data_IF_843353408430
#
_entry.id   IF_843353408430
#
_cell.length_a   1.000
_cell.length_b   1.000
_cell.length_c   1.000
_cell.angle_alpha   90.00
_cell.angle_beta   90.00
_cell.angle_gamma   90.00
#
_symmetry.space_group_name_H-M   'P 1'
#
loop_
_entity.id
_entity.type
_entity.pdbx_description
1 polymer ?
#
# COMPACT_ATOMS: atom_id res chain seq x y z
N UNK A 1 34.03 -6.61 4.18
CA UNK A 1 33.21 -5.78 3.55
C UNK A 1 31.51 -5.35 3.94
N UNK A 2 31.79 -4.84 4.88
CA UNK A 2 30.73 -4.43 5.73
C UNK A 2 29.28 -4.06 4.88
N UNK A 3 29.80 -2.87 3.90
CA UNK A 3 28.76 -2.46 2.77
C UNK A 3 28.17 -3.36 1.77
N UNK A 4 29.13 -4.37 1.79
CA UNK A 4 28.34 -5.60 1.02
C UNK A 4 27.21 -5.95 2.23
N UNK A 5 27.29 -6.40 2.99
CA UNK A 5 26.39 -6.48 4.02
C UNK A 5 25.17 -5.83 3.95
N UNK A 6 25.13 -4.70 4.30
CA UNK A 6 24.32 -4.05 4.00
C UNK A 6 23.24 -3.99 2.60
N UNK A 7 24.14 -4.19 1.12
CA UNK A 7 23.40 -4.06 -0.50
C UNK A 7 22.69 -5.67 -0.27
N UNK A 8 23.44 -6.81 0.83
CA UNK A 8 22.79 -8.11 0.54
C UNK A 8 21.35 -7.86 1.25
N UNK A 9 21.59 -6.98 2.82
CA UNK A 9 20.51 -7.29 3.13
C UNK A 9 19.24 -6.37 2.49
N UNK A 10 19.75 -5.29 1.90
CA UNK A 10 18.56 -4.58 1.19
C UNK A 10 17.80 -5.73 -0.12
N UNK A 11 18.85 -6.51 -0.72
CA UNK A 11 18.70 -7.59 -2.01
C UNK A 11 17.64 -8.02 -1.32
N UNK A 12 18.01 -9.05 -0.08
CA UNK A 12 17.03 -9.99 0.97
C UNK A 12 15.39 -9.17 1.43
N UNK A 13 15.73 -7.89 1.82
CA UNK A 13 14.26 -7.21 1.67
C UNK A 13 13.36 -7.02 1.09
N UNK A 14 13.40 -6.81 -0.78
CA UNK A 14 13.25 -6.44 -1.88
C UNK A 14 12.66 -7.58 -2.28
N UNK A 15 13.72 -9.06 -2.07
CA UNK A 15 12.82 -10.30 -2.22
C UNK A 15 11.63 -10.87 -1.84
N UNK A 16 11.93 -10.55 -0.10
CA UNK A 16 10.52 -10.50 0.94
C UNK A 16 9.42 -9.60 0.68
N UNK A 17 9.27 -8.99 -0.26
CA UNK A 17 8.37 -7.80 -0.45
C UNK A 17 7.43 -8.53 -1.82
N UNK A 18 8.15 -8.99 -2.57
CA UNK A 18 7.64 -9.92 -3.66
C UNK A 18 7.55 -11.51 -3.47
N UNK A 19 8.25 -12.06 -2.66
CA UNK A 19 7.82 -13.67 -2.27
C UNK A 19 5.95 -13.68 -1.73
N UNK A 20 5.52 -14.22 -2.27
CA UNK A 20 4.13 -14.31 -1.37
C UNK A 20 4.49 -15.85 -1.09
N UNK A 21 5.06 -16.92 -0.59
CA UNK A 21 5.52 -17.83 0.05
C UNK A 21 5.80 -17.93 1.38
N UNK A 22 4.93 -18.16 2.88
CA UNK A 22 5.48 -17.26 4.20
C UNK A 22 6.53 -17.75 4.54
N UNK A 23 7.40 -19.41 4.22
CA UNK A 23 8.03 -19.67 4.48
C UNK A 23 9.37 -19.35 4.01
N UNK A 24 9.08 -18.88 2.63
CA UNK A 24 10.39 -18.42 1.85
C UNK A 24 10.49 -16.79 2.03
N UNK A 25 9.97 -15.97 2.52
CA UNK A 25 9.22 -14.78 2.92
C UNK A 25 10.34 -14.62 4.27
N UNK A 26 9.86 -15.78 5.37
CA UNK A 26 10.58 -15.49 6.60
C UNK A 26 11.65 -15.23 6.49
N UNK A 27 12.29 -16.38 5.76
CA UNK A 27 13.62 -16.88 5.09
C UNK A 27 14.43 -15.86 4.83
N UNK A 28 13.73 -15.13 3.83
CA UNK A 28 14.62 -13.59 3.36
C UNK A 28 14.57 -12.52 4.22
N UNK A 29 13.30 -12.33 4.98
CA UNK A 29 12.97 -11.31 6.29
C UNK A 29 14.40 -11.51 7.55
N UNK A 30 14.43 -12.83 7.78
CA UNK A 30 15.49 -13.27 8.26
C UNK A 30 17.18 -12.94 8.05
N UNK A 31 16.88 -13.27 6.71
CA UNK A 31 18.27 -12.85 5.84
C UNK A 31 18.83 -11.38 5.57
N UNK A 32 17.51 -10.52 5.22
CA UNK A 32 18.08 -9.58 5.39
C UNK A 32 18.39 -8.61 6.75
N UNK A 33 17.71 -9.23 8.03
CA UNK A 33 18.04 -8.43 8.98
C UNK A 33 19.33 -9.06 9.47
N UNK A 34 20.05 -10.06 9.42
CA UNK A 34 20.94 -10.63 9.84
C UNK A 34 22.08 -9.90 8.88
N UNK A 35 22.30 -9.55 7.49
CA UNK A 35 22.50 -9.11 6.86
C UNK A 35 23.03 -7.59 7.26
N UNK A 36 22.01 -6.90 7.33
CA UNK A 36 21.85 -5.79 7.75
C UNK A 36 22.17 -5.38 9.78
N UNK A 37 22.25 -6.15 10.59
CA UNK A 37 23.28 -6.23 11.54
C UNK A 37 24.59 -6.45 11.36
N UNK A 38 25.04 -7.42 10.75
CA UNK A 38 26.17 -7.58 10.35
C UNK A 38 26.83 -6.33 9.78
N UNK A 39 26.37 -5.54 8.88
CA UNK A 39 26.63 -4.40 8.00
C UNK A 39 27.21 -3.76 9.00
N UNK A 40 26.05 -3.21 9.98
CA UNK A 40 26.71 -2.68 11.41
C UNK A 40 27.35 -2.96 12.66
N UNK A 41 27.83 -4.37 12.63
CA UNK A 41 29.03 -4.70 13.59
C UNK A 41 30.17 -3.80 13.36
N UNK A 42 30.50 -3.69 14.63
CA UNK A 42 32.00 -2.57 14.90
C UNK A 42 31.97 -1.31 13.87
N UNK A 43 31.31 -0.57 13.44
CA UNK A 43 31.04 0.45 12.92
C UNK A 43 30.10 1.58 13.81
N UNK A 44 30.83 2.76 14.92
CA UNK A 44 30.10 3.15 15.55
C UNK A 44 28.47 3.85 14.62
N UNK A 45 27.63 3.98 15.54
CA UNK A 45 26.23 3.69 14.59
C UNK A 45 26.27 5.46 14.48
N UNK A 46 27.41 6.18 14.86
CA UNK A 46 27.56 7.84 14.78
C UNK A 46 28.24 7.91 13.41
N UNK A 47 28.09 7.15 11.99
CA UNK A 47 28.71 7.23 10.88
C UNK A 47 27.46 7.43 10.16
N UNK A 48 27.04 8.45 9.56
CA UNK A 48 25.85 8.96 8.69
C UNK A 48 25.68 7.86 7.58
N UNK A 49 26.88 7.70 7.34
CA UNK A 49 27.24 6.78 5.99
C UNK A 49 25.84 5.65 6.02
N UNK A 50 25.71 5.21 7.37
CA UNK A 50 25.12 3.94 7.53
C UNK A 50 23.63 3.85 7.96
N UNK A 51 23.39 5.14 8.27
CA UNK A 51 22.17 6.04 8.66
C UNK A 51 21.03 4.94 7.88
N UNK A 52 20.92 5.28 6.13
CA UNK A 52 20.18 4.26 5.06
C UNK A 52 20.34 2.61 6.13
N UNK A 53 20.87 2.27 6.04
CA UNK A 53 20.94 0.51 6.92
C UNK A 53 20.19 0.76 8.19
N UNK A 54 20.45 1.65 8.41
CA UNK A 54 19.50 1.45 9.82
C UNK A 54 18.48 1.65 9.44
N UNK A 55 17.91 2.58 8.66
CA UNK A 55 16.20 2.45 8.26
C UNK A 55 15.75 1.59 7.55
N UNK A 56 16.46 0.68 6.38
CA UNK A 56 16.27 0.02 5.71
C UNK A 56 15.95 -1.32 6.85
N UNK A 57 17.08 -1.69 8.14
CA UNK A 57 17.08 -2.57 8.58
C UNK A 57 15.35 -2.18 9.56
N UNK A 58 15.37 -0.84 9.73
CA UNK A 58 14.07 -0.47 10.58
C UNK A 58 13.03 -1.19 9.87
N UNK A 59 12.54 -1.10 8.49
CA UNK A 59 11.87 -1.12 7.80
C UNK A 59 11.54 -2.40 7.34
N UNK A 60 12.84 -3.18 7.30
CA UNK A 60 12.51 -5.04 7.27
C UNK A 60 12.03 -5.28 8.56
N UNK A 61 12.14 -4.89 10.11
CA UNK A 61 11.64 -5.03 11.07
C UNK A 61 9.62 -4.85 10.87
N UNK A 62 9.45 -3.69 10.51
CA UNK A 62 8.34 -3.53 9.44
C UNK A 62 7.28 -4.20 8.74
N UNK A 63 8.24 -5.33 8.32
CA UNK A 63 7.34 -6.29 7.66
C UNK A 63 7.66 -7.61 8.53
N UNK A 64 7.97 -7.56 9.64
CA UNK A 64 7.38 -8.54 10.99
C UNK A 64 6.44 -7.90 11.44
N UNK A 65 6.18 -6.74 11.70
CA UNK A 65 4.79 -6.44 12.08
C UNK A 65 3.56 -7.08 12.15
N UNK A 66 3.00 -7.17 10.47
CA UNK A 66 2.00 -7.86 10.08
C UNK A 66 2.26 -9.27 9.56
N UNK A 67 3.64 -9.92 9.73
CA UNK A 67 4.28 -11.49 9.34
C UNK A 67 2.86 -12.28 10.00
N UNK A 68 2.61 -12.30 10.71
CA UNK A 68 1.68 -12.94 11.50
C UNK A 68 0.29 -12.60 11.11
N UNK A 69 -0.11 -12.90 9.37
CA UNK A 69 -1.45 -12.63 8.98
C UNK A 69 -2.53 -13.61 10.22
N UNK A 70 -2.43 -14.04 10.83
CA UNK A 70 -3.32 -14.85 11.28
C UNK A 70 -4.05 -13.70 13.07
N UNK A 71 -2.62 -13.66 13.16
CA UNK A 71 -2.77 -12.72 14.54
C UNK A 71 -3.15 -11.15 13.53
N UNK A 72 -2.70 -10.81 12.74
CA UNK A 72 -3.54 -9.37 12.27
C UNK A 72 -4.70 -9.48 11.77
N UNK A 73 -5.27 -10.25 11.47
CA UNK A 73 -6.80 -10.33 11.15
C UNK A 73 -7.70 -11.07 12.46
N UNK A 74 -7.21 -11.69 13.13
CA UNK A 74 -8.22 -12.10 14.27
C UNK A 74 -8.22 -11.79 15.25
N UNK A 75 -7.29 -11.11 15.65
CA UNK A 75 -6.58 -10.83 17.01
C UNK A 75 -7.08 -8.86 16.98
N UNK A 76 -6.44 -8.76 15.54
CA UNK A 76 -6.47 -7.07 15.54
C UNK A 76 -5.21 -6.74 16.20
N UNK A 77 -4.19 -7.60 16.08
CA UNK A 77 -3.09 -7.47 17.31
C UNK A 77 -1.50 -7.15 15.61
N UNK A 78 -0.96 -6.66 16.22
CA UNK A 78 0.74 -6.30 15.29
C UNK A 78 1.56 -7.15 16.24
N UNK A 79 2.80 -7.53 16.17
CA UNK A 79 4.11 -7.61 16.44
C UNK A 79 4.61 -5.79 17.03
N UNK A 80 4.07 -6.48 18.33
CA UNK A 80 4.45 -5.01 19.38
C UNK A 80 6.23 -4.78 19.62
N UNK A 81 6.69 -6.22 19.73
CA UNK A 81 8.56 -6.84 19.85
C UNK A 81 9.00 -5.86 17.93
N UNK A 82 8.95 -6.17 17.10
CA UNK A 82 8.84 -5.81 16.18
C UNK A 82 8.74 -4.40 15.68
N UNK A 83 7.50 -3.96 16.16
CA UNK A 83 7.22 -2.45 16.24
C UNK A 83 8.06 -1.66 17.09
N UNK A 84 8.55 -2.15 18.38
CA UNK A 84 10.08 -1.51 19.00
C UNK A 84 11.02 -1.46 17.98
N UNK A 85 11.36 -2.68 17.74
CA UNK A 85 12.46 -2.42 17.55
C UNK A 85 13.00 -1.94 15.72
N UNK A 86 11.70 -1.98 14.98
CA UNK A 86 11.79 -0.89 13.54
C UNK A 86 11.53 0.40 14.21
N UNK A 87 10.72 0.97 14.95
CA UNK A 87 10.75 2.19 16.23
C UNK A 87 12.00 2.80 15.83
N UNK A 88 12.95 1.67 16.85
CA UNK A 88 14.50 2.20 16.93
C UNK A 88 15.22 2.34 16.00
N UNK A 89 15.52 1.43 15.46
CA UNK A 89 16.11 1.34 13.66
C UNK A 89 15.88 2.60 12.98
N UNK A 90 14.85 2.93 13.04
CA UNK A 90 14.27 4.46 12.01
C UNK A 90 14.50 5.72 13.08
N UNK A 91 14.08 6.09 14.08
CA UNK A 91 14.60 6.96 15.06
C UNK A 91 16.06 7.10 15.03
N UNK A 92 16.89 6.06 14.75
CA UNK A 92 18.19 6.22 14.93
C UNK A 92 18.94 6.85 13.68
N UNK A 93 18.23 6.16 12.49
CA UNK A 93 18.52 6.54 11.53
C UNK A 93 17.74 7.92 11.14
N UNK A 94 17.08 8.33 11.41
CA UNK A 94 16.92 9.98 11.48
C UNK A 94 17.81 10.92 12.45
N UNK A 95 18.26 10.08 13.66
CA UNK A 95 18.86 11.19 14.04
C UNK A 95 20.61 11.21 13.45
N UNK A 96 20.73 10.37 12.63
CA UNK A 96 22.17 10.25 12.05
C UNK A 96 21.87 10.67 10.55
N UNK A 97 20.78 10.83 9.53
CA UNK A 97 20.32 11.54 8.61
C UNK A 97 18.96 11.97 8.52
N UNK A 98 18.57 13.23 9.14
CA UNK A 98 17.27 13.88 9.73
C UNK A 98 16.75 14.40 8.48
N UNK A 99 17.60 14.71 6.98
CA UNK A 99 16.94 14.82 5.46
C UNK A 99 16.97 13.71 4.93
N UNK A 100 16.84 12.41 5.34
CA UNK A 100 16.57 11.22 5.23
C UNK A 100 15.07 10.80 4.83
N UNK A 101 14.28 11.65 3.65
CA UNK A 101 12.75 11.89 3.77
C UNK A 101 12.36 9.92 3.63
N UNK A 102 12.76 8.94 3.33
CA UNK A 102 12.00 7.65 3.35
C UNK A 102 11.87 6.69 5.32
N UNK A 103 13.27 7.49 5.76
CA UNK A 103 13.28 6.79 7.09
C UNK A 103 11.76 7.95 7.90
N UNK A 104 11.42 9.00 7.70
CA UNK A 104 10.20 9.41 7.97
C UNK A 104 9.13 8.60 7.50
N UNK A 105 9.10 8.30 6.15
CA UNK A 105 7.43 7.68 5.57
C UNK A 105 7.66 6.38 6.53
N UNK A 106 8.65 5.69 6.72
CA UNK A 106 8.45 4.60 6.91
C UNK A 106 8.44 4.21 8.09
N UNK A 107 8.78 5.11 9.16
CA UNK A 107 8.21 5.44 10.77
C UNK A 107 6.99 6.07 10.71
N UNK A 108 6.45 6.72 9.86
CA UNK A 108 4.92 6.86 9.60
C UNK A 108 4.30 5.64 9.41
N UNK A 109 4.62 4.66 8.70
CA UNK A 109 4.02 3.55 8.31
C UNK A 109 3.65 2.61 9.29
N UNK A 110 4.87 2.78 9.89
CA UNK A 110 4.85 1.93 11.26
C UNK A 110 4.14 2.70 12.75
N UNK A 111 3.96 3.38 12.33
CA UNK A 111 2.57 4.56 13.67
C UNK A 111 1.66 4.29 12.96
N UNK A 112 1.20 4.53 11.56
CA UNK A 112 -0.38 3.65 10.76
C UNK A 112 -0.21 2.35 11.56
N UNK A 113 0.54 1.54 11.73
CA UNK A 113 0.33 0.16 11.49
C UNK A 113 0.40 -0.22 13.39
N UNK A 114 0.41 0.56 14.07
CA UNK A 114 -0.19 0.66 15.42
C UNK A 114 -1.05 1.71 15.81
N UNK A 115 -1.98 2.81 14.73
CA UNK A 115 -2.88 3.14 14.93
C UNK A 115 -2.21 4.53 15.71
N UNK A 116 -1.02 5.22 15.42
CA UNK A 116 -0.47 6.03 16.09
C UNK A 116 -1.05 7.13 15.21
N UNK A 117 -2.10 7.66 14.62
CA UNK A 117 -2.01 8.38 13.81
C UNK A 117 -1.62 9.62 13.72
N UNK A 118 -1.55 10.27 14.90
CA UNK A 118 -0.63 11.96 15.18
C UNK A 118 0.30 11.48 14.73
N UNK A 119 1.22 10.97 15.10
CA UNK A 119 2.93 10.55 14.86
C UNK A 119 3.01 10.04 13.77
N UNK A 120 2.49 9.46 13.40
CA UNK A 120 2.50 8.90 11.93
C UNK A 120 2.10 10.72 11.00
N UNK A 121 1.30 11.32 11.14
CA UNK A 121 0.95 12.54 10.26
C UNK A 121 1.35 13.14 10.53
N UNK A 122 2.27 13.64 12.12
CA UNK A 122 3.63 14.57 12.28
C UNK A 122 4.86 13.90 11.11
N UNK A 123 5.52 12.74 10.89
CA UNK A 123 6.34 11.83 10.26
C UNK A 123 6.54 12.43 8.69
N UNK A 124 4.40 12.36 8.10
CA UNK A 124 4.42 12.99 6.76
C UNK A 124 5.03 14.17 6.70
N UNK A 125 4.27 14.45 7.42
CA UNK A 125 4.46 16.49 6.92
C UNK A 125 5.84 16.72 6.74
N UNK A 126 6.87 15.91 7.81
CA UNK A 126 8.32 16.21 7.66
C UNK A 126 8.56 15.65 6.49
N UNK A 127 8.48 14.04 6.40
CA UNK A 127 8.66 13.76 4.63
C UNK A 127 8.59 14.64 3.60
N UNK A 128 7.07 15.02 3.71
CA UNK A 128 6.97 16.26 2.33
C UNK A 128 7.98 17.08 2.60
N UNK A 129 8.03 17.71 3.43
CA UNK A 129 8.95 18.76 3.20
C UNK A 129 10.18 18.75 2.73
N UNK A 130 10.94 17.10 3.14
CA UNK A 130 12.41 16.74 2.79
C UNK A 130 12.34 16.71 1.15
N UNK A 131 11.45 16.03 0.43
CA UNK A 131 11.02 15.23 -0.48
C UNK A 131 9.98 15.63 -0.84
N UNK A 132 9.22 16.86 -1.71
CA UNK A 132 7.91 16.98 -2.02
C UNK A 132 7.23 16.17 -3.55
N UNK A 133 8.23 15.54 -3.94
CA UNK A 133 8.18 14.97 -5.29
C UNK A 133 7.82 13.71 -5.10
N UNK A 134 6.21 13.10 -5.93
CA UNK A 134 6.10 11.85 -6.02
C UNK A 134 6.23 10.51 -5.61
N UNK A 135 7.78 10.51 -6.39
CA UNK A 135 8.68 9.42 -6.60
C UNK A 135 8.57 8.72 -5.03
N UNK A 136 7.86 7.63 -5.34
CA UNK A 136 7.81 6.46 -4.86
C UNK A 136 9.26 5.33 -5.58
N UNK A 137 9.54 4.62 -4.52
CA UNK A 137 10.42 3.56 -5.09
C UNK A 137 10.14 2.29 -6.39
N UNK A 138 8.48 2.80 -6.71
CA UNK A 138 7.85 2.62 -7.95
C UNK A 138 9.06 2.55 -9.33
N UNK A 139 9.69 3.98 -9.01
CA UNK A 139 10.48 4.24 -10.45
C UNK A 139 11.61 3.91 -10.56
N UNK A 140 11.97 3.80 -9.26
CA UNK A 140 13.52 3.38 -8.97
C UNK A 140 14.33 2.60 -10.08
N UNK A 141 14.86 1.93 -10.99
CA UNK A 141 15.59 1.02 -11.85
C UNK A 141 16.73 0.36 -10.89
N UNK A 142 16.60 0.33 -9.33
CA UNK A 142 17.84 0.45 -8.91
C UNK A 142 17.28 -1.55 -7.55
N UNK A 143 18.10 -2.65 -8.22
CA UNK A 143 18.68 -3.72 -7.34
C UNK A 143 20.04 -2.92 -6.42
N UNK A 144 20.34 -1.81 -6.55
CA UNK A 144 20.89 -1.34 -5.44
C UNK A 144 22.70 -1.02 -6.21
N UNK A 145 22.94 -0.45 -7.11
CA UNK A 145 24.04 0.33 -6.85
C UNK A 145 24.48 1.90 -6.37
N UNK A 146 23.27 2.48 -6.18
CA UNK A 146 23.25 3.95 -5.36
C UNK A 146 22.00 4.35 -5.13
N UNK A 147 21.61 4.44 -3.81
CA UNK A 147 20.27 4.40 -3.03
C UNK A 147 19.97 6.03 -3.63
N UNK A 148 19.50 6.37 -4.22
CA UNK A 148 18.21 7.39 -4.37
C UNK A 148 16.94 7.20 -3.95
N UNK A 149 16.78 7.89 -2.92
CA UNK A 149 15.91 7.34 -1.50
C UNK A 149 14.74 8.34 -1.56
N UNK A 150 14.09 8.29 -2.23
CA UNK A 150 12.86 9.26 -2.21
C UNK A 150 11.56 8.30 -1.81
N UNK A 151 10.53 9.05 -0.92
CA UNK A 151 9.61 8.59 -0.55
C UNK A 151 8.55 10.18 -0.15
N UNK A 152 7.34 10.44 -1.26
CA UNK A 152 6.13 10.96 -1.17
C UNK A 152 4.90 10.26 -1.56
N UNK A 153 4.08 9.58 -0.65
CA UNK A 153 3.01 8.96 -1.43
C UNK A 153 1.35 9.88 -1.17
N UNK A 154 1.57 11.12 -1.67
CA UNK A 154 0.60 12.22 -1.32
C UNK A 154 -1.00 11.46 -1.46
N UNK A 155 -1.41 10.63 -2.35
CA UNK A 155 -2.88 9.93 -1.65
C UNK A 155 -2.76 9.37 -0.49
N UNK A 156 -1.70 8.62 -0.16
CA UNK A 156 -1.75 8.22 1.04
C UNK A 156 -1.60 9.04 2.17
N UNK A 157 -1.41 10.15 2.58
CA UNK A 157 -1.43 11.51 2.82
C UNK A 157 -2.45 12.09 2.83
N UNK A 158 -3.18 12.08 1.72
CA UNK A 158 -4.62 12.96 1.87
C UNK A 158 -5.75 11.76 2.44
N UNK A 159 -5.39 10.78 2.33
CA UNK A 159 -6.45 9.63 2.55
C UNK A 159 -6.40 9.58 4.10
N UNK A 160 -5.18 9.78 4.61
CA UNK A 160 -5.23 9.58 6.18
C UNK A 160 -5.81 10.59 6.81
N UNK A 161 -5.29 11.77 5.69
CA UNK A 161 -5.89 13.56 6.56
C UNK A 161 -7.49 13.12 6.28
N UNK A 162 -8.58 12.71 4.92
CA UNK A 162 -9.74 12.34 5.14
C UNK A 162 -10.19 11.71 5.46
N UNK A 163 -9.69 10.46 6.12
CA UNK A 163 -10.22 9.13 7.25
C UNK A 163 -10.45 9.99 8.16
N UNK A 164 -9.08 10.90 8.85
CA UNK A 164 -9.39 11.08 10.44
C UNK A 164 -10.56 12.23 10.50
N UNK A 165 -10.89 13.00 9.38
CA UNK A 165 -11.89 13.80 9.95
C UNK A 165 -13.30 13.09 10.26
N UNK A 166 -13.20 11.86 9.62
CA UNK A 166 -14.56 10.68 10.23
C UNK A 166 -14.53 10.21 11.50
N UNK A 167 -13.07 9.94 12.17
CA UNK A 167 -12.97 9.50 13.50
C UNK A 167 -13.02 10.90 14.57
N UNK A 168 -12.94 11.83 13.70
CA UNK A 168 -12.97 13.51 14.60
C UNK A 168 -14.48 14.51 14.82
N UNK A 169 -14.57 14.61 15.91
CA UNK A 169 -16.37 14.96 16.75
C UNK A 169 -15.53 16.12 16.62
N UNK A 170 -14.46 16.92 17.28
CA UNK A 170 -13.99 18.15 16.96
C UNK A 170 -14.23 19.15 15.58
N UNK A 171 -14.87 19.92 15.49
CA UNK A 171 -15.29 20.92 14.32
C UNK A 171 -14.23 21.54 13.76
N UNK A 172 -13.17 22.30 14.56
CA UNK A 172 -11.64 22.76 14.20
C UNK A 172 -10.66 21.69 13.77
N UNK A 173 -10.09 20.64 14.25
CA UNK A 173 -9.46 19.23 13.67
C UNK A 173 -9.83 19.01 12.79
N UNK A 174 -11.27 18.45 12.31
CA UNK A 174 -11.58 17.88 11.68
C UNK A 174 -11.91 19.11 10.37
N UNK A 175 -11.75 20.45 10.25
CA UNK A 175 -11.36 21.21 9.47
C UNK A 175 -10.08 21.23 8.77
N UNK A 176 -9.41 21.23 9.53
CA UNK A 176 -7.64 20.87 9.75
C UNK A 176 -7.32 19.71 8.64
N UNK A 177 -8.16 19.29 8.98
CA UNK A 177 -8.02 17.35 8.35
C UNK A 177 -8.84 17.58 6.99
N UNK A 178 -9.58 18.33 6.64
CA UNK A 178 -9.66 18.74 5.52
C UNK A 178 -8.80 19.26 4.39
N UNK A 179 -8.65 20.28 4.93
CA UNK A 179 -7.71 21.45 4.39
C UNK A 179 -6.63 20.72 4.13
N UNK A 180 -5.79 19.62 4.75
CA UNK A 180 -4.68 19.06 4.95
C UNK A 180 -5.17 18.24 3.95
N UNK A 181 -5.92 17.37 4.04
CA UNK A 181 -6.03 16.23 2.93
C UNK A 181 -6.55 17.20 1.70
N UNK A 182 -7.16 18.18 1.38
CA UNK A 182 -7.24 19.03 -0.09
C UNK A 182 -5.52 19.27 -0.59
N UNK A 183 -5.19 20.09 0.58
CA UNK A 183 -3.79 20.36 0.38
C UNK A 183 -2.19 19.20 -0.55
N UNK A 184 -2.87 17.75 -0.11
CA UNK A 184 -2.10 16.93 -0.10
C UNK A 184 -2.57 16.40 -1.72
N UNK A 185 -3.53 16.69 -2.28
CA UNK A 185 -4.64 16.48 -3.39
C UNK A 185 -4.09 17.39 -4.23
N UNK A 186 -4.15 18.42 -4.22
CA UNK A 186 -3.80 20.02 -5.21
C UNK A 186 -2.37 19.79 -5.27
N UNK A 187 -1.27 19.39 -4.52
CA UNK A 187 -0.07 19.36 -4.55
C UNK A 187 0.52 17.97 -5.73
N UNK A 188 -0.02 16.87 -5.61
CA UNK A 188 0.02 15.81 -6.36
C UNK A 188 -0.29 16.32 -7.41
N UNK A 189 -1.29 17.31 -8.04
CA UNK A 189 -1.62 17.95 -9.15
C UNK A 189 -1.14 18.81 -9.56
N UNK A 190 -0.46 19.73 -8.69
CA UNK A 190 0.91 20.42 -9.27
C UNK A 190 1.98 19.91 -9.79
N UNK A 191 2.47 18.17 -8.84
CA UNK A 191 3.71 17.80 -9.12
C UNK A 191 3.46 17.10 -10.54
N UNK A 192 2.21 16.62 -10.77
CA UNK A 192 1.75 15.73 -11.76
C UNK A 192 0.62 16.42 -12.42
N UNK A 193 0.62 17.37 -13.46
CA UNK A 193 -1.02 17.56 -14.21
C UNK A 193 -1.16 16.69 -15.01
N UNK A 194 -2.71 16.42 -14.65
CA UNK A 194 -3.49 15.37 -15.32
C UNK A 194 -3.28 14.03 -14.89
N UNK A 195 -2.88 14.00 -13.55
CA UNK A 195 -2.81 13.03 -12.82
C UNK A 195 -4.39 12.53 -12.25
N UNK A 196 -4.93 11.33 -12.82
CA UNK A 196 -6.11 10.83 -12.63
C UNK A 196 -6.83 10.59 -11.24
N UNK A 197 -5.82 10.10 -10.86
CA UNK A 197 -5.93 9.26 -9.22
C UNK A 197 -6.15 10.92 -8.05
N UNK A 198 -5.26 11.55 -8.44
CA UNK A 198 -5.05 12.79 -8.10
C UNK A 198 -6.35 13.81 -8.30
N UNK A 199 -6.99 13.68 -9.14
CA UNK A 199 -8.43 14.59 -9.76
C UNK A 199 -9.04 13.79 -8.67
N UNK A 200 -9.45 12.42 -9.03
CA UNK A 200 -10.31 11.54 -8.23
C UNK A 200 -10.81 12.03 -6.86
N UNK A 201 -8.99 11.83 -6.05
CA UNK A 201 -9.28 11.88 -5.01
C UNK A 201 -9.62 13.36 -4.25
N UNK A 202 -9.23 14.31 -4.87
CA UNK A 202 -9.20 15.94 -4.50
C UNK A 202 -10.91 16.06 -4.55
N UNK A 203 -11.44 15.35 -5.99
CA UNK A 203 -12.96 15.47 -6.25
C UNK A 203 -13.45 14.53 -4.95
N UNK A 204 -13.54 13.72 -4.91
CA UNK A 204 -14.39 12.70 -3.54
C UNK A 204 -14.32 13.34 -2.19
N UNK A 205 -12.92 14.06 -2.15
CA UNK A 205 -12.75 14.94 -0.58
C UNK A 205 -13.52 16.01 -0.82
N UNK A 206 -13.41 17.08 -1.84
CA UNK A 206 -14.27 18.52 -1.79
C UNK A 206 -15.73 17.77 -1.97
N UNK A 207 -16.44 16.59 -2.61
CA UNK A 207 -18.17 16.36 -2.59
C UNK A 207 -18.04 16.13 -1.28
N UNK A 208 -17.41 15.24 -0.50
CA UNK A 208 -17.41 15.12 0.76
C UNK A 208 -17.31 15.98 1.65
N UNK A 209 -16.69 16.78 1.93
CA UNK A 209 -16.54 18.10 2.82
C UNK A 209 -17.83 18.60 3.90
N UNK A 210 -18.66 19.11 2.95
CA UNK A 210 -19.85 19.70 3.59
C UNK A 210 -21.07 18.59 3.11
N UNK A 211 -21.77 18.17 4.12
CA UNK A 211 -22.95 17.54 4.58
C UNK A 211 -24.34 17.88 3.50
N UNK A 212 -23.98 19.10 2.52
CA UNK A 212 -24.43 19.59 1.91
C UNK A 212 -25.02 18.66 1.15
N UNK A 213 -26.50 17.61 0.90
CA UNK A 213 -26.97 16.41 -0.07
C UNK A 213 -26.73 17.21 -1.63
N UNK A 214 -26.72 18.48 -1.60
CA UNK A 214 -26.57 18.83 -2.97
C UNK A 214 -25.49 18.55 -3.77
N UNK A 215 -24.29 18.23 -3.33
CA UNK A 215 -23.08 18.11 -4.03
C UNK A 215 -22.62 17.22 -4.19
N UNK A 216 -23.29 16.07 -4.05
CA UNK A 216 -22.99 14.33 -4.91
C UNK A 216 -24.65 14.30 -5.83
N UNK A 217 -24.34 15.45 -6.68
CA UNK A 217 -25.36 15.50 -7.89
C UNK A 217 -24.84 14.58 -8.86
N UNK A 218 -25.77 14.21 -9.89
CA UNK A 218 -25.50 13.70 -11.23
C UNK A 218 -24.49 14.31 -12.21
N UNK A 219 -23.85 15.49 -11.88
CA UNK A 219 -22.57 15.80 -12.34
C UNK A 219 -21.48 15.48 -11.48
N UNK A 220 -21.19 15.19 -10.38
CA UNK A 220 -20.43 14.70 -9.35
C UNK A 220 -20.32 13.55 -9.71
N UNK A 221 -21.15 12.58 -9.74
CA UNK A 221 -21.57 11.18 -10.35
C UNK A 221 -20.78 10.74 -11.57
N UNK A 222 -20.91 11.57 -12.70
CA UNK A 222 -20.52 11.46 -13.94
C UNK A 222 -19.46 11.90 -13.94
N UNK A 223 -18.62 12.86 -13.45
CA UNK A 223 -17.43 13.06 -13.37
C UNK A 223 -16.71 12.19 -12.83
N UNK A 224 -16.55 11.86 -11.49
CA UNK A 224 -16.02 10.35 -10.91
C UNK A 224 -16.35 9.38 -11.76
N UNK A 225 -17.50 8.70 -12.37
CA UNK A 225 -16.93 7.81 -13.58
C UNK A 225 -16.40 7.94 -14.45
N UNK A 226 -16.33 8.98 -15.00
CA UNK A 226 -15.12 9.58 -16.35
C UNK A 226 -13.88 9.28 -16.06
N UNK A 227 -13.87 9.48 -14.38
CA UNK A 227 -12.37 9.73 -14.43
C UNK A 227 -11.99 7.85 -13.85
N UNK A 228 -13.03 7.38 -13.28
CA UNK A 228 -12.40 6.01 -12.90
C UNK A 228 -12.86 5.15 -13.88
N UNK A 229 -13.47 5.19 -14.88
CA UNK A 229 -13.13 4.37 -16.13
C UNK A 229 -11.84 4.39 -17.05
N UNK A 230 -10.91 5.95 -16.97
CA UNK A 230 -9.87 6.17 -17.53
C UNK A 230 -8.90 5.48 -16.11
N UNK A 231 -8.77 5.61 -15.18
CA UNK A 231 -7.83 4.75 -14.30
C UNK A 231 -8.09 3.35 -14.75
N UNK A 232 -9.26 2.97 -14.59
CA UNK A 232 -9.48 1.55 -14.75
C UNK A 232 -8.78 1.10 -16.23
N UNK A 233 -9.08 1.93 -17.16
CA UNK A 233 -8.70 1.56 -18.54
C UNK A 233 -6.69 1.26 -17.93
N UNK A 234 -6.05 2.01 -17.62
CA UNK A 234 -4.54 2.21 -17.00
C UNK A 234 -4.04 0.96 -16.25
N UNK A 235 -5.24 0.92 -15.71
CA UNK A 235 -4.57 0.00 -14.41
C UNK A 235 -4.96 -1.59 -14.64
N UNK A 236 -5.79 -1.79 -16.02
CA UNK A 236 -6.00 -2.88 -16.62
C UNK A 236 -5.00 -3.96 -16.98
N UNK A 237 -4.29 -2.70 -17.94
CA UNK A 237 -3.07 -3.27 -18.77
C UNK A 237 -1.80 -3.77 -17.65
N UNK A 238 -1.67 -2.76 -16.74
CA UNK A 238 -0.97 -3.30 -15.36
C UNK A 238 -1.16 -4.86 -14.53
N UNK A 239 -2.03 -4.80 -14.36
CA UNK A 239 -2.76 -5.72 -13.45
C UNK A 239 -2.65 -6.86 -14.39
N UNK A 240 -3.17 -7.22 -15.97
CA UNK A 240 -3.33 -8.27 -16.86
C UNK A 240 -1.64 -8.60 -16.83
N UNK A 241 -0.69 -7.58 -17.03
CA UNK A 241 0.81 -8.15 -17.05
C UNK A 241 1.14 -9.02 -15.57
N UNK A 242 1.39 -8.16 -14.84
CA UNK A 242 1.19 -8.77 -13.76
C UNK A 242 0.99 -9.88 -12.74
N UNK A 243 -0.38 -10.28 -13.42
CA UNK A 243 -1.13 -11.48 -12.88
C UNK A 243 -1.12 -12.72 -13.86
N UNK A 244 -0.62 -12.49 -15.01
CA UNK A 244 0.03 -13.44 -16.61
C UNK A 244 1.54 -14.25 -15.12
N UNK A 245 2.55 -13.17 -15.21
CA UNK A 245 3.64 -13.25 -14.72
C UNK A 245 3.84 -13.89 -13.36
N UNK A 246 2.34 -13.48 -12.40
CA UNK A 246 2.20 -14.26 -11.28
C UNK A 246 1.60 -15.57 -11.46
N UNK A 247 0.90 -15.83 -12.47
CA UNK A 247 0.33 -17.78 -13.06
C UNK A 247 1.56 -18.40 -13.24
N UNK A 248 2.72 -17.29 -14.42
CA UNK A 248 3.83 -18.17 -14.36
C UNK A 248 4.42 -18.99 -13.51
N UNK A 249 4.66 -17.77 -12.48
CA UNK A 249 5.60 -18.16 -11.41
C UNK A 249 4.81 -19.10 -9.97
N UNK A 250 3.64 -18.41 -9.77
CA UNK A 250 3.00 -19.52 -9.05
C UNK A 250 1.41 -20.05 -9.55
N UNK A 251 1.43 -20.92 -10.07
CA UNK A 251 0.38 -21.81 -10.87
C UNK A 251 -1.16 -21.60 -10.13
N UNK A 252 -1.04 -21.80 -9.19
CA UNK A 252 -1.98 -21.42 -7.47
C UNK A 252 -2.71 -20.19 -8.42
N UNK A 253 -2.22 -19.48 -8.44
CA UNK A 253 -2.41 -18.10 -8.73
C UNK A 253 -3.87 -17.81 -9.59
N UNK A 254 -3.59 -18.89 -10.60
CA UNK A 254 -4.61 -19.03 -11.84
C UNK A 254 -6.00 -19.72 -11.21
N UNK A 255 -5.71 -20.48 -9.71
CA UNK A 255 -7.17 -21.62 -8.96
C UNK A 255 -7.94 -20.44 -8.31
N UNK A 256 -6.70 -19.28 -7.60
CA UNK A 256 -7.47 -17.83 -7.02
C UNK A 256 -8.17 -17.02 -7.73
N UNK A 257 -8.00 -16.81 -8.97
CA UNK A 257 -8.79 -16.29 -10.02
C UNK A 257 -9.87 -16.71 -10.62
N UNK A 258 -9.70 -17.81 -10.57
CA UNK A 258 -11.02 -18.48 -11.63
C UNK A 258 -12.18 -18.98 -10.81
N UNK A 259 -11.78 -19.14 -9.09
CA UNK A 259 -12.48 -19.08 -7.77
C UNK A 259 -12.55 -17.38 -7.66
N UNK A 260 -12.17 -16.50 -7.90
CA UNK A 260 -12.60 -15.02 -7.76
C UNK A 260 -13.81 -14.83 -9.07
N UNK A 261 -13.50 -15.22 -10.29
CA UNK A 261 -14.23 -14.69 -11.55
C UNK A 261 -15.73 -15.87 -11.23
N UNK A 262 -15.67 -16.71 -10.73
CA UNK A 262 -16.88 -17.68 -9.97
C UNK A 262 -17.60 -17.06 -9.03
N UNK A 263 -17.08 -16.12 -8.28
CA UNK A 263 -17.49 -15.32 -7.05
C UNK A 263 -18.84 -14.77 -7.68
N UNK A 264 -19.91 -14.56 -6.81
CA UNK A 264 -21.13 -13.98 -7.00
C UNK A 264 -21.09 -12.45 -6.94
N UNK A 265 -19.95 -11.47 -6.04
CA UNK A 265 -19.78 -10.15 -5.93
C UNK A 265 -18.91 -10.06 -7.52
N UNK A 266 -18.32 -10.86 -8.44
CA UNK A 266 -17.88 -10.33 -9.24
C UNK A 266 -18.95 -10.43 -10.70
N UNK A 267 -19.96 -10.97 -10.45
CA UNK A 267 -21.19 -10.36 -11.92
C UNK A 267 -21.40 -9.07 -11.82
N UNK A 268 -21.26 -8.58 -12.79
CA UNK A 268 -21.50 -6.75 -12.95
C UNK A 268 -20.27 -6.73 -12.87
N UNK A 269 -19.54 -7.07 -12.29
CA UNK A 269 -18.71 -5.95 -11.93
C UNK A 269 -17.49 -5.69 -13.30
N UNK A 270 -16.99 -4.75 -13.20
CA UNK A 270 -15.65 -3.78 -13.99
C UNK A 270 -14.36 -4.63 -14.14
N UNK A 271 -14.06 -5.56 -13.24
CA UNK A 271 -13.09 -6.30 -13.46
C UNK A 271 -13.15 -8.00 -13.78
N UNK A 272 -14.80 -7.65 -14.00
CA UNK A 272 -14.93 -9.25 -14.47
C UNK A 272 -14.02 -9.65 -16.09
N UNK A 273 -14.02 -8.17 -16.71
CA UNK A 273 -13.65 -8.73 -18.22
C UNK A 273 -11.83 -8.44 -17.82
N UNK A 274 -11.59 -8.21 -16.81
CA UNK A 274 -9.89 -8.20 -16.73
C UNK A 274 -9.64 -9.11 -16.13
N UNK A 275 -9.91 -10.08 -15.43
CA UNK A 275 -9.63 -11.23 -14.31
C UNK A 275 -10.22 -12.43 -15.70
N UNK A 276 -11.40 -12.54 -16.37
CA UNK A 276 -11.39 -13.29 -17.82
C UNK A 276 -10.70 -13.03 -18.60
N UNK A 277 -10.22 -12.05 -18.98
CA UNK A 277 -8.98 -12.14 -20.69
C UNK A 277 -7.22 -12.29 -19.57
N UNK A 278 -7.03 -12.63 -18.46
CA UNK A 278 -6.23 -12.60 -17.95
C UNK A 278 -6.22 -14.22 -17.49
N UNK A 279 -7.28 -15.24 -17.35
CA UNK A 279 -7.67 -16.12 -17.05
C UNK A 279 -7.54 -16.92 -18.85
N UNK A 280 -7.44 -16.46 -19.73
CA UNK A 280 -7.60 -16.36 -21.04
C UNK A 280 -5.72 -17.12 -21.74
N UNK A 281 -5.24 -16.32 -20.75
CA UNK A 281 -3.70 -17.31 -20.29
C UNK A 281 -2.77 -17.38 -21.60
N UNK A 282 -2.69 -16.12 -22.21
CA UNK A 282 -1.66 -16.44 -23.97
C UNK A 282 -0.27 -16.61 -23.10
N UNK A 283 0.58 -17.79 -23.82
CA UNK A 283 1.64 -17.77 -23.70
C UNK A 283 2.92 -16.64 -23.24
N UNK A 284 3.53 -16.39 -22.94
CA UNK A 284 3.90 -15.35 -22.11
C UNK A 284 5.86 -15.70 -21.73
N UNK A 285 6.46 -15.40 -22.23
CA UNK A 285 8.20 -15.18 -22.40
C UNK A 285 9.18 -14.74 -20.85
N UNK A 286 10.04 -15.54 -21.00
CA UNK A 286 10.65 -15.59 -19.55
C UNK A 286 10.37 -16.07 -18.45
N UNK A 287 11.60 -16.09 -17.34
CA UNK A 287 11.24 -16.18 -15.61
C UNK A 287 10.00 -15.14 -14.86
N UNK A 288 8.95 -15.88 -14.66
CA UNK A 288 7.66 -15.32 -14.02
C UNK A 288 8.50 -14.55 -12.76
N UNK A 289 9.46 -14.91 -11.90
CA UNK A 289 9.54 -14.80 -10.67
C UNK A 289 11.07 -13.38 -10.79
N UNK A 290 11.43 -13.66 -11.53
CA UNK A 290 12.74 -12.57 -12.01
C UNK A 290 11.80 -11.66 -12.76
N UNK A 291 10.59 -11.53 -13.53
CA UNK A 291 10.36 -10.50 -14.34
C UNK A 291 8.95 -9.49 -13.10
N UNK A 292 8.68 -10.52 -12.15
CA UNK A 292 8.22 -9.98 -10.79
C UNK A 292 9.14 -9.18 -9.95
N UNK A 293 9.88 -9.86 -9.85
CA UNK A 293 11.06 -8.81 -9.15
C UNK A 293 11.82 -7.52 -9.88
N UNK A 294 11.86 -8.04 -11.10
CA UNK A 294 12.13 -7.07 -11.98
C UNK A 294 11.25 -5.56 -12.12
N UNK A 295 9.87 -6.03 -11.72
CA UNK A 295 9.17 -4.78 -12.08
C UNK A 295 8.19 -4.57 -10.76
N UNK A 296 8.84 -5.09 -9.66
CA UNK A 296 8.13 -5.08 -8.38
C UNK A 296 7.60 -3.76 -8.17
N UNK A 297 7.83 -2.55 -8.60
CA UNK A 297 6.63 -1.45 -8.36
C UNK A 297 5.08 -1.64 -9.31
N UNK A 298 5.26 -3.01 -10.24
CA UNK A 298 3.94 -2.95 -10.99
C UNK A 298 2.49 -3.56 -9.81
N UNK A 299 4.00 -4.45 -9.15
CA UNK A 299 3.40 -5.56 -8.00
C UNK A 299 2.25 -4.46 -7.35
N UNK A 300 3.37 -3.55 -6.74
CA UNK A 300 3.26 -2.71 -5.52
C UNK A 300 2.24 -1.79 -6.06
N UNK A 301 2.40 -1.20 -7.00
CA UNK A 301 1.32 -0.11 -7.41
C UNK A 301 0.33 -0.26 -7.67
N UNK A 302 -0.30 -1.89 -8.70
CA UNK A 302 -1.39 -2.09 -8.89
C UNK A 302 -2.36 -2.60 -7.73
N UNK A 303 -1.77 -3.29 -6.70
CA UNK A 303 -2.37 -3.71 -5.27
C UNK A 303 -2.58 -2.88 -4.17
N UNK A 304 -1.91 -1.35 -4.56
CA UNK A 304 -2.04 -0.37 -3.98
C UNK A 304 -3.44 1.22 -4.72
N UNK A 305 -3.04 0.60 -5.96
CA UNK A 305 -4.73 1.17 -6.70
C UNK A 305 -5.39 0.76 -6.49
N UNK A 306 -5.70 -0.55 -6.28
CA UNK A 306 -7.23 -1.32 -6.21
C UNK A 306 -7.66 -1.63 -4.90
N UNK A 307 -6.39 -1.29 -3.69
CA UNK A 307 -6.92 -1.76 -2.60
C UNK A 307 -7.49 0.24 -1.94
N UNK A 308 -6.86 1.01 -2.84
CA UNK A 308 -7.38 2.60 -2.77
C UNK A 308 -9.11 2.57 -3.38
N UNK A 309 -9.13 1.92 -4.64
CA UNK A 309 -10.56 2.35 -5.44
C UNK A 309 -11.39 1.33 -4.74
N UNK A 310 -10.77 0.01 -3.38
CA UNK A 310 -12.00 -0.66 -2.68
C UNK A 310 -12.08 0.13 -1.13
N UNK A 311 -11.58 1.30 -1.16
CA UNK A 311 -11.48 2.46 0.23
C UNK A 311 -12.76 3.29 -0.60
N UNK A 312 -12.20 3.46 -1.34
CA UNK A 312 -12.78 4.88 -2.27
C UNK A 312 -14.59 3.61 -2.27
N UNK A 313 -14.80 2.52 -2.40
CA UNK A 313 -15.90 2.54 -2.90
C UNK A 313 -16.82 2.30 -1.67
N UNK A 314 -16.06 1.92 -0.20
CA UNK A 314 -16.72 1.83 1.05
C UNK A 314 -16.86 3.41 1.43
N UNK A 315 -16.10 4.53 0.97
CA UNK A 315 -16.29 5.66 1.05
C UNK A 315 -17.62 6.58 0.59
N UNK A 316 -17.59 6.16 -0.65
CA UNK A 316 -18.86 6.85 -1.34
C UNK A 316 -20.38 6.37 -1.15
N UNK A 317 -20.08 4.55 -1.16
CA UNK A 317 -21.19 3.93 0.19
C UNK A 317 -21.99 4.68 1.05
N UNK A 318 -21.26 5.48 1.99
CA UNK A 318 -21.62 6.35 3.04
C UNK A 318 -22.55 7.43 2.66
N UNK A 319 -22.04 7.73 1.71
CA UNK A 319 -22.37 9.32 0.98
C UNK A 319 -23.83 8.69 -0.05
N UNK A 320 -23.65 8.11 -1.06
CA UNK A 320 -24.65 7.88 -1.96
C UNK A 320 -24.77 6.24 -1.93
N UNK A 321 -26.04 6.72 -2.23
CA UNK A 321 -26.91 4.90 -2.38
C UNK A 321 -26.87 4.23 -3.93
N UNK A 322 -26.18 4.62 -4.84
CA UNK A 322 -25.52 4.40 -6.04
C UNK A 322 -23.99 4.62 -6.58
N UNK A 323 -23.48 4.32 -5.42
CA UNK A 323 -21.84 4.39 -5.15
C UNK A 323 -21.35 3.67 -6.05
N UNK A 324 -22.46 2.41 -6.70
CA UNK A 324 -21.92 1.03 -7.36
C UNK A 324 -21.64 0.95 -8.67
N UNK A 325 -22.90 2.15 -8.62
CA UNK A 325 -22.78 2.51 -10.44
C UNK A 325 -21.39 3.63 -10.76
N UNK A 326 -20.38 4.12 -9.64
CA UNK A 326 -19.41 4.67 -9.69
C UNK A 326 -18.14 4.07 -10.02
N UNK A 327 -18.18 3.31 -8.80
CA UNK A 327 -17.29 2.75 -8.54
C UNK A 327 -17.07 1.14 -8.24
N UNK A 328 -18.52 0.39 -8.37
CA UNK A 328 -18.73 -0.82 -8.25
C UNK A 328 -18.30 -1.17 -6.46
N UNK A 329 -18.93 -2.56 -6.58
CA UNK A 329 -18.32 -2.92 -4.93
C UNK A 329 -17.02 -2.81 -4.63
N UNK A 330 -16.78 -2.91 -3.09
CA UNK A 330 -15.40 -2.66 -2.83
C UNK A 330 -14.51 -4.07 -2.49
N UNK A 331 -15.02 -5.05 -2.67
CA UNK A 331 -14.81 -6.33 -2.74
C UNK A 331 -14.02 -7.18 -2.94
N UNK A 332 -14.39 -6.92 -4.69
CA UNK A 332 -13.73 -7.43 -5.58
C UNK A 332 -12.25 -6.63 -5.98
N UNK A 333 -12.22 -5.88 -5.75
CA UNK A 333 -10.96 -4.90 -5.43
C UNK A 333 -10.16 -5.32 -4.64
N UNK A 334 -10.29 -5.54 -3.46
CA UNK A 334 -9.94 -6.18 -2.04
C UNK A 334 -9.48 -7.54 -2.70
N UNK A 335 -10.07 -8.25 -2.92
CA UNK A 335 -9.52 -9.69 -3.25
C UNK A 335 -8.55 -9.73 -4.10
N UNK A 336 -8.56 -8.77 -5.36
CA UNK A 336 -7.43 -8.80 -6.50
C UNK A 336 -6.55 -8.26 -6.16
N UNK A 337 -6.48 -7.01 -4.66
CA UNK A 337 -5.03 -6.81 -4.07
C UNK A 337 -4.88 -8.13 -3.73
N UNK A 338 -5.25 -8.67 -2.77
CA UNK A 338 -4.77 -9.27 -2.06
C UNK A 338 -4.22 -10.69 -2.96
N UNK A 339 -4.75 -10.76 -4.16
CA UNK A 339 -3.99 -12.00 -5.11
C UNK A 339 -2.65 -11.25 -5.22
N UNK A 340 -2.45 -9.90 -5.63
CA UNK A 340 -1.77 -9.50 -6.57
C UNK A 340 -0.32 -9.49 -4.97
N UNK A 341 -0.77 -8.70 -3.84
CA UNK A 341 -0.12 -8.77 -3.03
C UNK A 341 -0.62 -8.69 -1.73
N UNK A 342 -0.73 -9.46 -0.88
CA UNK A 342 -1.32 -10.01 0.19
C UNK A 342 -0.82 -8.88 1.50
N UNK A 343 0.47 -8.89 1.72
CA UNK A 343 0.79 -8.27 2.75
C UNK A 343 0.25 -6.43 2.84
N UNK A 344 1.11 -6.45 1.32
CA UNK A 344 0.43 -4.80 0.94
C UNK A 344 -1.02 -4.45 1.45
N UNK A 345 -1.65 -5.01 0.80
CA UNK A 345 -3.38 -5.01 0.92
C UNK A 345 -3.72 -5.37 2.32
N UNK A 346 -3.51 -6.15 3.10
CA UNK A 346 -4.01 -6.25 4.51
C UNK A 346 -3.44 -5.26 5.04
N UNK A 347 -2.54 -4.67 5.28
CA UNK A 347 -1.51 -3.35 5.59
C UNK A 347 -2.35 -2.24 5.44
N UNK A 348 -3.07 -2.06 4.17
CA UNK A 348 -4.06 -1.30 4.22
C UNK A 348 -5.01 -0.76 4.72
N UNK A 349 -5.60 -2.19 4.69
CA UNK A 349 -6.90 -2.76 5.04
C UNK A 349 -7.41 -1.97 6.72
N UNK A 350 -5.50 -2.42 7.22
CA UNK A 350 -5.84 -2.07 8.26
C UNK A 350 -5.23 -0.95 9.41
N UNK A 351 -4.24 -0.27 8.37
CA UNK A 351 -3.94 1.32 8.39
C UNK A 351 -5.28 2.31 7.88
N UNK A 352 -5.72 1.70 7.41
CA UNK A 352 -7.38 2.71 6.32
C UNK A 352 -8.11 2.91 7.76
N UNK A 353 -8.15 4.51 7.90
CA UNK A 353 -9.35 4.68 8.75
C UNK A 353 -10.78 5.15 8.56
N UNK A 354 -11.09 4.76 6.91
CA UNK A 354 -12.42 4.43 6.12
C UNK A 354 -13.22 3.41 6.63
N UNK A 355 -12.69 2.58 7.65
CA UNK A 355 -13.56 1.59 8.34
C UNK A 355 -13.37 1.70 9.97
N UNK A 356 -14.33 1.40 11.05
CA UNK A 356 -14.40 0.96 11.82
C UNK A 356 -13.69 -0.28 12.23
N UNK A 357 -13.13 -0.17 13.89
CA UNK A 357 -12.51 -1.68 14.05
C UNK A 357 -13.74 -2.76 13.64
N UNK A 358 -15.04 -2.71 13.84
CA UNK A 358 -15.95 -3.52 13.56
C UNK A 358 -16.52 -3.77 12.26
N UNK A 359 -15.85 -2.55 11.48
CA UNK A 359 -16.77 -3.09 10.03
C UNK A 359 -15.24 -3.66 9.88
N UNK A 360 -14.03 -3.34 9.95
CA UNK A 360 -12.46 -4.05 9.77
C UNK A 360 -12.31 -5.34 10.17
N UNK A 361 -12.79 -5.87 10.71
CA UNK A 361 -12.90 -6.99 11.36
C UNK A 361 -14.35 -7.50 10.48
N UNK A 362 -15.34 -7.11 10.40
CA UNK A 362 -16.25 -7.76 9.45
C UNK A 362 -15.35 -7.87 7.88
N UNK A 363 -15.08 -6.92 7.52
CA UNK A 363 -14.30 -6.98 5.94
C UNK A 363 -12.96 -8.16 6.20
N UNK A 364 -12.50 -8.43 7.17
CA UNK A 364 -11.29 -9.18 7.44
C UNK A 364 -11.57 -10.73 7.54
N UNK A 365 -12.60 -11.23 8.25
CA UNK A 365 -13.38 -12.20 8.02
C UNK A 365 -14.16 -12.70 6.85
N UNK A 366 -14.89 -11.44 5.67
CA UNK A 366 -14.90 -11.90 4.88
C UNK A 366 -13.89 -12.29 3.50
N UNK A 367 -12.43 -11.54 3.56
CA UNK A 367 -11.35 -12.18 3.52
C UNK A 367 -10.89 -13.16 3.54
N UNK A 368 -10.79 -13.75 4.87
CA UNK A 368 -10.19 -14.72 5.77
C UNK A 368 -9.97 -15.91 4.95
N UNK A 369 -10.78 -16.38 3.61
CA UNK A 369 -11.15 -17.73 2.66
C UNK A 369 -9.91 -17.41 1.48
N UNK A 370 -9.47 -16.34 1.50
CA UNK A 370 -8.46 -15.68 0.20
C UNK A 370 -6.95 -15.83 0.79
N UNK A 371 -6.86 -15.03 2.73
CA UNK A 371 -5.91 -15.12 3.14
C UNK A 371 -5.35 -16.48 3.52
N UNK A 372 -6.35 -17.44 3.69
CA UNK A 372 -6.16 -18.76 4.67
C UNK A 372 -5.90 -19.58 3.27
N UNK A 373 -5.36 -19.50 1.99
CA UNK A 373 -5.14 -20.30 0.70
C UNK A 373 -3.93 -21.63 0.89
N UNK A 374 -2.97 -20.81 2.21
CA UNK A 374 -1.89 -21.30 2.56
C UNK A 374 -2.50 -22.45 3.58
N UNK A 375 -3.27 -23.25 3.80
CA UNK A 375 -2.71 -24.94 4.10
C UNK A 375 -2.60 -25.99 2.91
N UNK A 376 -1.79 -25.85 2.58
CA UNK A 376 -1.63 -27.13 1.82
C UNK A 376 -0.99 -27.78 2.63
N UNK A 377 -1.92 -29.05 2.42
CA UNK A 377 -1.60 -30.15 3.79
C UNK A 377 -0.70 -30.77 4.30
#
# INVERSE_FOLDING_TARGET
YLWAHAHLGETYRLRAITENNPEEKTKFINSAIRHFEKALAHQAPENSNYGWALAHLGATYRLKITLDKIKLIKENEIDEKSKKQALNYLNRAIELMPTYAWAWGMRSTVHRLAQEYEESFWDLGVETQISPDMETLQHSPSPVPFLVSRRVSLYEHAFLFFYLTKRQDNSEKKERYYIGAIACAQQVLILKPGDLMGQLILKVIEGTQKKEKDKINNKFREECKTLIEKIDAKLAEICKAVLRYMIKAEPETKEKLEKLAQAEGMSGHKLKKLVDDVLQNPEIEGDGQLWLWQNFAWVEGSASALSFLGDLSEVLRYYDQHYDEITGEAWPYRVLALIIYDQYALERLYQTAALSEAERKKEFKKLSQWIKSRRLA
#
